data_IF_821947190337
#
_entry.id   IF_821947190337
#
_cell.length_a   1.000
_cell.length_b   1.000
_cell.length_c   1.000
_cell.angle_alpha   90.00
_cell.angle_beta   90.00
_cell.angle_gamma   90.00
#
_symmetry.space_group_name_H-M   'P 1'
#
loop_
_entity.id
_entity.type
_entity.pdbx_description
1 polymer ?
#
# COMPACT_ATOMS: atom_id res chain seq x y z
N UNK A 1 -15.62 5.05 10.36
CA UNK A 1 -14.68 4.29 10.09
C UNK A 1 -14.58 2.81 9.74
N UNK A 2 -14.82 1.75 8.74
CA UNK A 2 -14.60 0.94 9.01
C UNK A 2 -13.59 -0.01 9.14
N UNK A 3 -13.70 -1.53 10.40
CA UNK A 3 -13.04 -2.00 10.81
C UNK A 3 -11.58 -2.45 9.28
N UNK A 4 -10.27 -2.52 10.07
CA UNK A 4 -9.38 -2.53 8.41
C UNK A 4 -9.94 -3.80 8.19
N UNK A 5 -9.60 -4.50 6.33
CA UNK A 5 -9.79 -5.72 6.25
C UNK A 5 -8.69 -6.62 6.75
N UNK A 6 -7.61 -6.17 7.19
CA UNK A 6 -6.43 -7.41 7.28
C UNK A 6 -6.35 -7.35 9.29
N UNK A 7 -6.34 -8.15 9.79
CA UNK A 7 -6.53 -8.15 11.18
C UNK A 7 -5.09 -8.12 11.99
N UNK A 8 -4.10 -7.89 10.82
CA UNK A 8 -3.11 -7.26 11.79
C UNK A 8 -2.06 -6.82 10.10
N UNK A 9 -1.04 -5.86 11.08
CA UNK A 9 -0.07 -5.66 9.79
C UNK A 9 1.20 -7.09 9.13
N UNK A 10 0.92 -7.73 10.00
CA UNK A 10 1.52 -9.30 9.93
C UNK A 10 0.90 -9.77 8.90
N UNK A 11 0.11 -10.27 8.43
CA UNK A 11 -0.65 -10.27 7.39
C UNK A 11 -0.36 -9.87 6.28
N UNK A 12 -0.47 -8.78 6.22
CA UNK A 12 0.27 -8.01 4.76
C UNK A 12 1.97 -8.42 4.71
N UNK A 13 2.64 -7.99 6.34
CA UNK A 13 3.60 -8.21 5.86
C UNK A 13 4.34 -9.42 5.26
N UNK A 14 3.73 -10.85 5.97
CA UNK A 14 4.16 -11.97 5.51
C UNK A 14 3.59 -12.30 3.93
N UNK A 15 2.95 -11.72 3.63
CA UNK A 15 2.27 -12.03 2.15
C UNK A 15 3.56 -11.64 1.50
N UNK A 16 4.12 -10.27 1.51
CA UNK A 16 4.97 -8.93 1.04
C UNK A 16 6.38 -10.47 0.61
N UNK A 17 6.79 -11.01 2.31
CA UNK A 17 7.76 -11.50 2.19
C UNK A 17 7.60 -12.58 1.63
N UNK A 18 6.64 -13.70 1.61
CA UNK A 18 6.59 -14.85 0.79
C UNK A 18 6.38 -14.60 -0.11
N UNK A 19 5.97 -13.87 -1.30
CA UNK A 19 5.92 -12.93 -2.97
C UNK A 19 7.42 -13.24 -3.01
N UNK A 20 8.27 -11.97 -2.06
CA UNK A 20 9.95 -12.29 -2.44
C UNK A 20 10.61 -13.72 -2.91
N UNK A 21 9.76 -14.62 -1.55
CA UNK A 21 10.78 -15.88 -1.61
C UNK A 21 9.95 -16.52 -3.13
N UNK A 22 8.92 -16.49 -3.17
CA UNK A 22 7.92 -16.97 -4.41
C UNK A 22 8.90 -16.30 -5.42
N UNK A 23 9.68 -15.10 -5.67
CA UNK A 23 10.19 -14.44 -6.73
C UNK A 23 11.94 -14.92 -6.60
N UNK A 24 12.96 -15.43 -5.76
CA UNK A 24 13.91 -16.02 -5.19
C UNK A 24 14.47 -15.00 -4.29
N UNK A 25 13.71 -13.44 -4.05
CA UNK A 25 14.79 -12.66 -3.45
C UNK A 25 14.29 -12.12 -2.14
N UNK A 26 15.46 -11.66 -1.31
CA UNK A 26 15.84 -11.88 -0.22
C UNK A 26 14.55 -10.26 -0.02
N UNK A 27 13.53 -10.01 0.85
CA UNK A 27 12.75 -9.03 1.02
C UNK A 27 13.61 -8.19 1.91
N UNK A 28 14.56 -7.11 2.04
CA UNK A 28 15.31 -6.29 3.01
C UNK A 28 14.09 -5.87 4.09
N UNK A 29 14.23 -5.64 5.12
CA UNK A 29 13.41 -4.92 6.58
C UNK A 29 12.81 -3.51 6.29
N UNK A 30 13.56 -2.56 5.42
CA UNK A 30 13.98 -1.31 5.16
C UNK A 30 12.70 -1.32 3.78
N UNK A 31 13.03 -1.91 3.01
CA UNK A 31 11.85 -2.31 2.09
C UNK A 31 10.55 -2.68 2.18
N UNK A 32 10.59 -3.97 2.92
CA UNK A 32 9.04 -4.24 3.67
C UNK A 32 8.60 -3.12 3.93
N UNK A 33 8.79 -2.09 4.90
CA UNK A 33 8.38 -1.20 5.67
C UNK A 33 8.15 0.08 4.53
N UNK A 34 8.63 0.16 3.33
CA UNK A 34 8.37 1.02 2.10
C UNK A 34 6.96 0.65 1.71
N UNK A 35 6.91 -0.85 1.26
CA UNK A 35 6.38 -1.29 1.06
C UNK A 35 4.85 -1.49 1.28
N UNK A 36 4.89 -1.33 3.18
CA UNK A 36 3.97 -1.69 3.75
C UNK A 36 2.91 -0.29 3.98
N UNK A 37 4.15 0.58 4.04
CA UNK A 37 3.66 2.52 3.77
C UNK A 37 2.66 2.64 2.97
N UNK A 38 3.38 2.24 0.73
CA UNK A 38 2.72 2.50 -0.28
C UNK A 38 1.43 1.29 -0.11
N UNK A 39 0.98 0.36 0.21
CA UNK A 39 0.14 -0.66 0.59
C UNK A 39 -0.70 0.24 1.49
N UNK A 40 -0.40 0.93 2.76
CA UNK A 40 -1.97 1.52 3.08
C UNK A 40 -2.07 2.57 2.31
N UNK A 41 -1.47 3.32 2.16
CA UNK A 41 -1.63 4.91 0.91
C UNK A 41 -2.67 4.52 0.07
N UNK A 42 -2.19 3.09 -0.63
CA UNK A 42 -3.20 3.31 -2.05
C UNK A 42 -4.36 2.61 -2.23
N UNK A 43 -4.63 1.28 -0.87
CA UNK A 43 -5.49 0.67 -0.53
C UNK A 43 -6.24 2.02 0.32
N UNK A 44 -5.64 2.70 0.93
CA UNK A 44 -7.29 4.34 1.51
C UNK A 44 -6.93 4.76 0.82
N UNK A 45 -6.66 5.09 -0.43
CA UNK A 45 -7.23 6.13 -1.39
C UNK A 45 -8.06 4.93 -2.56
N UNK A 46 -7.76 4.08 -2.90
CA UNK A 46 -9.01 3.14 -3.49
C UNK A 46 -9.68 2.34 -2.58
N UNK A 47 -10.23 2.47 -1.22
CA UNK A 47 -11.70 2.45 -0.60
C UNK A 47 -12.06 3.50 -0.32
N UNK A 48 -11.60 4.75 -0.46
CA UNK A 48 -11.93 5.81 0.05
C UNK A 48 -12.24 5.97 1.39
N UNK A 49 -10.55 5.87 2.29
CA UNK A 49 -10.19 5.96 3.60
C UNK A 49 -10.58 4.83 4.34
N UNK A 50 -11.08 3.36 4.08
CA UNK A 50 -10.61 2.38 4.82
C UNK A 50 -9.38 1.95 4.73
N UNK A 51 -8.94 1.50 5.85
CA UNK A 51 -7.49 0.90 6.32
C UNK A 51 -7.47 -0.59 5.90
N UNK A 52 -6.26 -0.68 5.36
CA UNK A 52 -5.75 -2.16 4.88
C UNK A 52 -5.84 -3.11 5.82
N UNK A 53 -4.44 -2.49 7.05
CA UNK A 53 -4.41 -3.46 8.30
C UNK A 53 -4.42 -2.05 9.42
N UNK A 54 -4.77 -2.81 10.66
CA UNK A 54 -4.29 -1.90 11.93
C UNK A 54 -3.32 -0.92 12.30
N UNK A 55 -2.65 -0.43 11.47
CA UNK A 55 -1.05 0.05 11.57
C UNK A 55 -1.05 1.52 11.74
N UNK A 56 0.08 2.01 12.29
CA UNK A 56 0.59 3.38 12.45
C UNK A 56 1.68 3.48 12.36
N UNK A 57 1.90 4.54 11.05
CA UNK A 57 2.76 5.14 10.49
C UNK A 57 3.41 6.10 11.22
N UNK A 58 4.93 6.15 11.66
CA UNK A 58 5.49 7.16 12.03
C UNK A 58 6.63 8.07 11.28
N UNK A 59 7.28 9.10 11.03
CA UNK A 59 7.86 9.66 10.00
C UNK A 59 9.21 9.30 11.32
N UNK A 60 10.42 8.68 11.22
CA UNK A 60 11.70 8.10 10.84
C UNK A 60 12.70 9.11 10.28
N UNK A 61 13.82 9.03 10.85
CA UNK A 61 15.04 9.62 10.48
C UNK A 61 15.71 8.38 8.90
N UNK A 62 15.05 7.15 9.25
CA UNK A 62 15.44 6.06 8.34
C UNK A 62 13.91 5.94 7.14
N UNK A 63 13.21 6.73 6.97
CA UNK A 63 11.60 6.83 6.26
C UNK A 63 10.71 6.57 6.92
N UNK A 64 9.48 6.47 6.82
CA UNK A 64 8.68 5.67 7.56
C UNK A 64 8.45 4.70 7.96
N UNK A 65 7.93 4.08 9.02
CA UNK A 65 7.89 2.89 9.75
C UNK A 65 6.51 2.75 10.58
N UNK A 66 6.33 1.61 10.31
CA UNK A 66 5.54 0.96 11.28
C UNK A 66 6.62 0.35 12.59
N UNK A 67 5.80 0.80 14.02
CA UNK A 67 7.20 0.26 14.66
C UNK A 67 7.04 -0.76 15.16
N UNK A 68 5.91 -1.41 15.19
CA UNK A 68 5.41 -2.89 15.93
C UNK A 68 6.18 -3.74 15.09
N UNK A 69 5.80 -3.99 13.96
CA UNK A 69 6.04 -4.97 12.99
C UNK A 69 8.03 -4.77 12.75
N UNK A 70 8.86 -2.93 13.14
CA UNK A 70 9.63 -2.98 12.84
C UNK A 70 10.65 -3.96 14.12
N UNK A 71 10.30 -3.48 15.29
CA UNK A 71 10.42 -4.12 16.48
C UNK A 71 10.41 -5.47 16.21
N UNK A 72 9.75 -6.37 15.80
CA UNK A 72 9.47 -7.85 15.95
C UNK A 72 10.04 -8.30 14.71
N UNK A 73 10.64 -7.49 13.79
CA UNK A 73 11.39 -8.24 12.69
C UNK A 73 13.20 -7.97 13.14
N UNK A 74 13.69 -7.11 13.87
CA UNK A 74 14.66 -7.07 14.59
C UNK A 74 15.78 -7.67 14.82
N UNK A 75 15.17 -9.26 14.65
CA UNK A 75 15.68 -10.77 14.93
C UNK A 75 15.24 -11.27 13.76
N UNK A 76 14.78 -11.23 12.93
CA UNK A 76 14.68 -12.04 11.68
C UNK A 76 12.95 -12.17 11.68
N UNK A 77 12.41 -13.21 10.95
CA UNK A 77 11.11 -13.35 11.00
C UNK A 77 10.44 -13.67 12.61
N UNK A 78 9.51 -12.82 12.46
CA UNK A 78 8.83 -13.30 13.86
C UNK A 78 7.81 -14.56 13.75
N UNK A 79 7.57 -15.19 14.97
CA UNK A 79 6.82 -16.42 15.12
C UNK A 79 5.17 -15.61 15.83
N UNK A 80 4.59 -15.31 14.93
CA UNK A 80 3.34 -14.96 14.98
C UNK A 80 2.70 -15.75 13.88
N UNK A 81 1.29 -15.65 14.52
CA UNK A 81 0.49 -16.76 13.28
C UNK A 81 -0.23 -14.90 12.55
N UNK A 82 -0.92 -15.44 11.51
CA UNK A 82 -1.15 -14.32 10.52
C UNK A 82 -2.34 -15.54 9.84
N UNK A 83 -3.15 -14.84 9.07
CA UNK A 83 -4.40 -14.73 8.47
C UNK A 83 -4.12 -14.70 6.76
N UNK A 84 -4.73 -15.88 6.10
CA UNK A 84 -4.17 -15.29 4.76
C UNK A 84 -4.59 -13.89 4.11
N UNK A 85 -4.78 -13.19 3.56
CA UNK A 85 -4.89 -12.31 2.45
C UNK A 85 -6.22 -12.56 1.77
N UNK A 86 -7.25 -12.11 2.45
CA UNK A 86 -8.70 -12.28 1.70
C UNK A 86 -8.52 -12.03 0.38
N UNK A 87 -8.94 -13.05 -0.63
CA UNK A 87 -8.95 -12.83 -2.09
C UNK A 87 -9.41 -11.96 -2.80
N UNK A 88 -10.29 -11.19 -2.48
CA UNK A 88 -10.23 -9.57 -2.83
C UNK A 88 -9.62 -8.25 -2.91
N UNK A 89 -8.32 -8.66 -1.93
CA UNK A 89 -7.21 -7.63 -1.52
C UNK A 89 -6.29 -8.47 -2.60
N UNK A 90 -6.10 -9.54 -2.67
CA UNK A 90 -4.62 -10.38 -3.73
C UNK A 90 -4.12 -9.53 -5.18
N UNK A 91 -5.71 -9.17 -5.91
CA UNK A 91 -5.21 -8.08 -7.17
C UNK A 91 -4.47 -6.75 -6.65
N UNK A 92 -4.94 -6.58 -5.85
CA UNK A 92 -4.58 -5.25 -5.33
C UNK A 92 -2.98 -5.33 -5.17
N UNK A 93 -2.44 -6.04 -3.71
CA UNK A 93 -1.46 -6.35 -3.73
C UNK A 93 -0.60 -6.98 -4.44
N UNK A 94 -0.66 -8.20 -5.43
CA UNK A 94 -0.09 -8.21 -6.81
C UNK A 94 0.29 -6.61 -7.59
N UNK A 95 -0.89 -6.32 -7.82
CA UNK A 95 -0.12 -4.77 -8.67
C UNK A 95 0.54 -4.22 -7.71
N UNK A 96 0.54 -3.82 -6.80
CA UNK A 96 1.56 -3.11 -5.65
C UNK A 96 3.03 -3.90 -6.33
N UNK A 97 2.94 -5.11 -5.69
CA UNK A 97 4.21 -5.80 -5.86
C UNK A 97 4.69 -5.49 -6.95
N UNK A 98 3.99 -5.93 -7.98
CA UNK A 98 4.94 -5.57 -9.64
C UNK A 98 5.24 -3.98 -10.13
N UNK A 99 4.79 -3.02 -9.13
CA UNK A 99 5.11 -1.48 -9.50
C UNK A 99 6.16 -1.50 -8.47
N UNK A 100 6.15 -1.31 -7.36
CA UNK A 100 7.33 -1.18 -6.54
C UNK A 100 8.27 -2.18 -5.98
N UNK A 101 8.15 -3.34 -6.24
CA UNK A 101 9.23 -4.60 -6.31
C UNK A 101 10.82 -4.86 -6.82
N UNK A 102 10.58 -4.28 -8.32
CA UNK A 102 12.06 -4.23 -9.17
C UNK A 102 12.80 -3.17 -8.30
N UNK A 103 12.22 -2.20 -7.61
CA UNK A 103 13.17 -1.01 -7.14
C UNK A 103 13.92 -1.33 -5.77
N UNK A 104 15.01 -0.58 -6.04
CA UNK A 104 15.82 -0.83 -4.32
C UNK A 104 15.38 -0.24 -3.44
N UNK A 105 15.96 -0.46 -2.20
CA UNK A 105 15.09 -0.28 -0.21
C UNK A 105 15.50 1.43 -0.70
N UNK A 106 16.54 1.62 -1.29
CA UNK A 106 17.36 3.35 -0.80
C UNK A 106 16.53 4.04 -2.31
N UNK A 107 16.49 3.56 -3.14
CA UNK A 107 15.31 3.99 -4.39
C UNK A 107 13.86 4.34 -3.84
N UNK A 108 13.23 3.25 -2.81
CA UNK A 108 11.97 3.69 -2.69
C UNK A 108 11.91 4.11 -1.02
N UNK A 109 12.85 4.34 -0.59
CA UNK A 109 13.22 5.21 0.96
C UNK A 109 13.11 7.00 0.52
N UNK A 110 14.25 7.10 -0.99
CA UNK A 110 14.20 8.01 -1.20
C UNK A 110 12.92 8.65 -1.89
N UNK A 111 12.39 8.38 -2.66
CA UNK A 111 10.79 8.56 -3.35
C UNK A 111 9.98 8.67 -2.05
N UNK A 112 9.69 7.69 -1.14
CA UNK A 112 9.04 8.02 -0.41
C UNK A 112 9.25 8.78 1.14
N UNK A 113 10.41 9.52 0.84
CA UNK A 113 10.80 10.71 2.18
C UNK A 113 10.43 11.79 1.21
N UNK A 114 10.34 12.00 0.11
CA UNK A 114 10.07 13.03 -1.08
C UNK A 114 8.48 13.32 -1.37
N UNK A 115 7.69 12.83 -0.15
CA UNK A 115 6.25 13.17 -0.36
C UNK A 115 6.10 13.61 0.71
N UNK A 116 5.02 14.76 0.75
CA UNK A 116 4.21 14.92 1.90
C UNK A 116 4.36 14.58 2.74
N UNK A 117 3.31 13.70 2.95
CA UNK A 117 3.04 13.06 4.07
C UNK A 117 4.03 12.61 4.89
N UNK A 118 5.28 12.20 4.54
CA UNK A 118 6.38 12.33 5.17
C UNK A 118 7.09 12.88 5.74
N UNK A 119 7.41 14.26 5.26
CA UNK A 119 7.90 15.56 5.17
C UNK A 119 7.49 16.45 6.11
N UNK A 120 6.11 16.56 6.22
CA UNK A 120 5.22 17.50 6.91
C UNK A 120 5.27 16.82 8.74
N UNK A 121 5.26 15.38 8.56
CA UNK A 121 5.21 14.52 9.97
C UNK A 121 6.40 14.63 10.28
N UNK A 122 7.96 14.30 9.29
CA UNK A 122 8.68 14.72 10.08
C UNK A 122 9.42 16.29 10.57
N UNK A 123 9.07 16.83 9.79
CA UNK A 123 8.94 18.40 10.36
C UNK A 123 8.44 18.51 11.53
N UNK A 124 7.32 17.86 12.41
CA UNK A 124 6.05 18.24 13.42
C UNK A 124 7.28 17.93 15.24
N UNK A 125 7.89 16.62 13.95
CA UNK A 125 9.12 16.03 15.43
C UNK A 125 9.73 14.44 14.76
N UNK A 126 10.57 13.74 15.23
CA UNK A 126 10.76 12.55 15.42
C UNK A 126 10.04 11.77 15.81
N UNK A 127 9.63 10.86 14.90
CA UNK A 127 8.26 9.62 15.39
C UNK A 127 6.52 10.33 15.29
N UNK A 128 6.41 11.43 15.17
CA UNK A 128 5.03 11.97 14.61
C UNK A 128 4.40 11.14 13.73
N UNK A 129 2.87 11.01 14.30
CA UNK A 129 2.69 9.84 13.01
C UNK A 129 2.26 10.67 11.89
N UNK A 130 2.45 9.85 10.80
CA UNK A 130 1.95 10.34 9.62
C UNK A 130 0.71 9.73 9.50
N UNK A 131 -0.75 10.69 9.38
CA UNK A 131 -1.73 10.17 9.46
C UNK A 131 -2.47 9.24 8.11
N UNK A 132 -3.77 8.48 8.44
CA UNK A 132 -4.20 8.16 7.12
C UNK A 132 -5.04 9.13 6.23
N UNK A 133 -5.11 10.57 6.73
CA UNK A 133 -5.64 11.52 6.15
C UNK A 133 -4.34 11.97 5.06
N UNK A 134 -3.31 12.48 5.63
CA UNK A 134 -2.59 13.29 5.27
C UNK A 134 -1.98 11.91 3.65
N UNK A 135 -2.12 10.57 3.75
CA UNK A 135 -1.71 9.96 2.66
C UNK A 135 -2.84 9.73 1.71
N UNK A 136 -4.09 9.81 2.31
CA UNK A 136 -5.24 9.92 1.07
C UNK A 136 -5.56 11.15 -0.02
N UNK A 137 -5.44 11.94 1.67
CA UNK A 137 -4.62 13.69 0.28
C UNK A 137 -4.20 13.71 -0.54
N UNK A 138 -2.57 13.24 -0.32
CA UNK A 138 -1.64 13.31 -1.49
C UNK A 138 -1.52 11.82 -2.91
N UNK A 139 -1.77 11.16 -1.89
CA UNK A 139 -1.87 9.40 -3.16
C UNK A 139 -2.96 9.77 -3.71
N UNK A 140 -3.81 10.79 -3.54
CA UNK A 140 -5.14 10.71 -3.76
C UNK A 140 -5.35 12.02 -4.86
N UNK A 141 -4.47 12.47 -5.63
CA UNK A 141 -4.38 13.56 -5.87
C UNK A 141 -4.82 12.96 -7.36
N UNK A 142 -5.73 14.03 -8.08
CA UNK A 142 -5.39 13.85 -9.63
C UNK A 142 -4.25 14.56 -10.15
N UNK A 143 -3.50 13.76 -10.80
CA UNK A 143 -2.50 13.97 -11.84
C UNK A 143 -2.54 15.32 -12.51
N UNK A 144 -1.66 16.44 -12.21
CA UNK A 144 -1.50 17.98 -13.01
C UNK A 144 -0.46 17.65 -14.10
N UNK A 145 -1.60 18.22 -15.65
CA UNK A 145 -0.66 18.20 -16.50
C UNK A 145 0.81 18.57 -16.24
N UNK A 146 1.25 19.24 -15.20
CA UNK A 146 2.53 19.89 -15.21
C UNK A 146 3.99 19.19 -14.63
N UNK A 147 3.76 18.33 -13.69
CA UNK A 147 4.52 17.72 -13.05
C UNK A 147 5.29 15.86 -13.38
N UNK A 148 6.03 16.35 -14.21
CA UNK A 148 6.87 15.02 -14.24
C UNK A 148 7.98 15.03 -13.80
N UNK A 149 8.06 14.97 -12.03
CA UNK A 149 9.39 14.78 -11.02
C UNK A 149 9.30 13.12 -11.28
N UNK A 150 10.69 13.18 -10.85
CA UNK A 150 11.02 11.81 -9.92
C UNK A 150 10.44 11.81 -9.06
N UNK A 151 10.16 12.81 -8.41
CA UNK A 151 9.61 13.33 -6.43
C UNK A 151 7.98 12.84 -6.50
N UNK A 152 7.36 12.29 -7.54
CA UNK A 152 6.09 12.77 -7.05
C UNK A 152 5.43 11.02 -7.19
N UNK A 153 4.66 10.37 -6.16
CA UNK A 153 4.26 9.39 -5.91
C UNK A 153 3.24 8.97 -7.72
N UNK A 154 3.47 7.48 -8.06
CA UNK A 154 2.58 7.26 -8.91
C UNK A 154 0.90 7.37 -8.83
N UNK A 155 -0.20 7.46 -9.63
CA UNK A 155 -1.05 7.97 -9.48
C UNK A 155 -1.74 6.83 -9.38
N UNK A 156 -2.68 6.67 -9.07
CA UNK A 156 -3.59 5.39 -8.76
C UNK A 156 -3.90 4.30 -9.75
N UNK A 157 -4.26 4.74 -10.68
CA UNK A 157 -4.51 3.97 -12.07
C UNK A 157 -3.61 3.54 -12.71
N UNK A 158 -1.71 3.91 -12.43
CA UNK A 158 -0.45 3.53 -12.62
C UNK A 158 -0.21 2.67 -11.57
N UNK A 159 -0.93 2.07 -10.34
CA UNK A 159 -0.38 1.07 -9.76
C UNK A 159 -1.25 -0.04 -9.71
N UNK A 160 -2.56 0.70 -9.68
CA UNK A 160 -4.08 -0.21 -10.01
C UNK A 160 -3.86 -0.15 -11.46
N UNK A 161 -3.30 -1.11 -12.34
CA UNK A 161 -3.17 -1.25 -13.89
C UNK A 161 -4.92 -2.35 -13.66
N UNK A 162 -5.76 -2.08 -14.69
CA UNK A 162 -7.06 -2.72 -14.65
C UNK A 162 -5.93 -3.79 -15.20
N UNK A 163 -6.58 -5.22 -15.12
CA UNK A 163 -6.32 -6.22 -16.06
C UNK A 163 -6.92 -6.26 -17.18
N UNK A 164 -6.35 -5.83 -17.74
CA UNK A 164 -6.61 -6.17 -19.87
C UNK A 164 -7.31 -7.44 -20.38
N UNK A 165 -8.13 -7.87 -19.97
CA UNK A 165 -8.63 -9.12 -21.01
C UNK A 165 -8.47 -8.66 -22.39
N UNK A 166 -8.66 -9.82 -23.06
CA UNK A 166 -8.70 -9.40 -24.50
C UNK A 166 -10.32 -10.43 -25.05
N UNK A 167 -11.05 -9.63 -24.87
CA UNK A 167 -12.59 -10.08 -25.79
C UNK A 167 -11.84 -11.39 -26.85
N UNK A 168 -13.41 -12.18 -26.79
CA UNK A 168 -13.34 -13.26 -28.04
C UNK A 168 -12.88 -13.41 -29.36
N UNK A 169 -13.06 -11.14 -29.33
CA UNK A 169 -13.01 -10.32 -30.75
C UNK A 169 -11.87 -9.71 -30.43
N UNK A 170 -10.33 -10.43 -29.75
CA UNK A 170 -9.27 -9.87 -29.75
C UNK A 170 -9.17 -8.18 -28.98
N UNK A 171 -10.19 -7.33 -29.02
CA UNK A 171 -10.23 -6.01 -28.27
C UNK A 171 -10.19 -6.06 -26.81
N UNK A 172 -9.05 -5.28 -26.41
CA UNK A 172 -8.86 -5.04 -25.09
C UNK A 172 -10.04 -4.67 -24.17
N UNK A 173 -10.26 -5.60 -23.50
CA UNK A 173 -11.35 -4.69 -22.51
C UNK A 173 -10.33 -4.41 -20.89
N UNK A 174 -10.79 -3.73 -20.70
CA UNK A 174 -10.77 -3.16 -19.08
C UNK A 174 -11.55 -3.69 -17.88
N UNK A 175 -11.16 -4.66 -17.15
CA UNK A 175 -12.24 -5.54 -16.74
C UNK A 175 -12.39 -4.89 -15.02
N UNK A 176 -13.41 -3.82 -15.20
CA UNK A 176 -14.24 -3.35 -13.87
C UNK A 176 -14.74 -4.46 -13.17
N UNK A 177 -14.51 -4.64 -12.05
CA UNK A 177 -15.06 -5.41 -10.88
C UNK A 177 -16.32 -5.19 -10.51
N UNK A 178 -16.97 -5.75 -10.85
CA UNK A 178 -18.81 -5.72 -10.96
C UNK A 178 -19.01 -5.89 -9.05
N UNK A 179 -19.13 -4.77 -8.94
CA UNK A 179 -19.73 -4.03 -7.54
C UNK A 179 -21.15 -4.09 -7.65
N UNK A 180 -22.21 -5.23 -7.05
CA UNK A 180 -23.43 -5.53 -6.40
C UNK A 180 -24.04 -3.82 -6.20
N UNK A 181 -24.88 -3.69 -6.47
CA UNK A 181 -25.16 -2.25 -5.60
C UNK A 181 -26.48 -3.21 -4.56
N UNK A 182 -26.46 -2.71 -3.35
CA UNK A 182 -26.93 -3.30 -2.10
C UNK A 182 -28.55 -2.83 -2.51
N UNK A 183 -29.58 -3.79 -2.53
CA UNK A 183 -30.93 -3.39 -2.46
C UNK A 183 -31.01 -2.27 -1.13
N UNK A 184 -31.94 -1.41 -1.23
CA UNK A 184 -32.52 -1.06 0.05
C UNK A 184 -34.01 -1.79 0.48
N UNK A 185 -33.51 -2.16 1.76
CA UNK A 185 -35.15 -3.03 2.16
C UNK A 185 -36.15 -2.25 2.13
N UNK A 186 -37.29 -2.75 1.88
CA UNK A 186 -38.61 -1.44 1.94
C UNK A 186 -38.63 -1.22 3.46
N UNK A 187 -39.24 0.24 3.38
CA UNK A 187 -39.57 0.46 5.27
C UNK A 187 -40.65 -0.25 5.37
N UNK A 188 -41.11 -0.28 7.22
CA UNK A 188 -41.94 -1.19 7.22
C UNK A 188 -43.33 -0.17 7.14
#
# INVERSE_FOLDING_TARGET
MKPPICDSVFDVAFWLIDRALDDGEYLQPQKLQRLLFLAQAYYAVMSKGDKLMPCLFIASGMGPLEPSSWRAFEHGRPKVDYQKIPQEIQPFLDSLWRKFSPHSAEYLNKLVCSHPPYQDAFAQGRRSEITLEAMVAYYGRKPTQNQPGLKDAPPIDRVLRPRVMRSQTGKPVSVTSWTPKRKTPPTP
#
